data_IF_023090244785
#
_entry.id   IF_023090244785
#
_cell.length_a   1.000
_cell.length_b   1.000
_cell.length_c   1.000
_cell.angle_alpha   90.00
_cell.angle_beta   90.00
_cell.angle_gamma   90.00
#
_symmetry.space_group_name_H-M   'P 1'
#
loop_
_entity.id
_entity.type
_entity.pdbx_description
1 polymer ?
#
# COMPACT_ATOMS: atom_id res chain seq x y z
N UNK A 1 5.82 6.24 2.03
CA UNK A 1 3.99 7.49 1.46
C UNK A 1 4.29 8.52 1.41
N UNK A 2 3.97 9.26 2.88
CA UNK A 2 4.52 10.83 3.54
C UNK A 2 5.39 11.79 1.94
N UNK A 3 6.47 11.54 2.11
CA UNK A 3 7.03 12.08 1.06
C UNK A 3 6.72 12.15 -0.64
N UNK A 4 6.64 10.79 -0.27
CA UNK A 4 5.98 10.54 -2.69
C UNK A 4 4.94 11.56 -2.21
N UNK A 5 3.73 11.23 -1.91
CA UNK A 5 2.24 12.10 -2.27
C UNK A 5 2.80 13.56 -1.99
N UNK A 6 3.55 14.12 -0.86
CA UNK A 6 4.04 15.34 -0.84
C UNK A 6 4.93 15.97 -2.33
N UNK A 7 5.46 15.17 -2.52
CA UNK A 7 6.21 14.94 -4.13
C UNK A 7 5.28 15.19 -5.65
N UNK A 8 3.93 13.85 -5.26
CA UNK A 8 3.19 14.23 -5.76
C UNK A 8 2.36 15.25 -6.36
N UNK A 9 2.08 16.15 -4.97
CA UNK A 9 0.92 17.24 -5.16
C UNK A 9 1.94 18.48 -5.84
N UNK A 10 3.51 18.59 -5.31
CA UNK A 10 4.48 19.12 -5.63
C UNK A 10 4.88 19.35 -7.34
N UNK A 11 4.65 18.29 -7.49
CA UNK A 11 5.18 18.17 -9.08
C UNK A 11 3.85 18.51 -10.43
N UNK A 12 2.82 18.25 -9.60
CA UNK A 12 1.29 18.49 -10.09
C UNK A 12 0.94 20.03 -9.83
N UNK A 13 1.66 20.89 -9.57
CA UNK A 13 1.59 22.47 -9.05
C UNK A 13 0.43 22.36 -8.13
N UNK A 14 0.03 21.70 -7.31
CA UNK A 14 -1.09 21.18 -6.22
C UNK A 14 -0.46 21.77 -5.00
N UNK A 15 -0.93 22.93 -4.14
CA UNK A 15 -0.65 22.56 -2.76
C UNK A 15 -0.98 21.46 -1.91
N UNK A 16 -0.40 21.75 -0.91
CA UNK A 16 -0.60 19.89 -0.26
C UNK A 16 -2.20 20.54 0.77
N UNK A 17 -2.86 19.31 0.90
CA UNK A 17 -4.26 19.67 1.36
C UNK A 17 -3.85 20.38 3.19
N UNK A 18 -4.52 21.17 3.80
CA UNK A 18 -4.91 21.94 4.58
C UNK A 18 -5.34 21.25 5.84
N UNK A 19 -6.36 20.35 5.70
CA UNK A 19 -6.99 19.34 6.53
C UNK A 19 -5.88 17.88 6.35
N UNK A 20 -4.84 18.02 6.94
CA UNK A 20 -4.15 16.77 6.95
C UNK A 20 -4.36 15.70 8.33
N UNK A 21 -4.58 14.52 7.95
CA UNK A 21 -4.48 13.40 9.43
C UNK A 21 -3.49 12.52 9.33
N UNK A 22 -2.62 12.06 10.04
CA UNK A 22 -1.62 11.04 9.55
C UNK A 22 -2.01 9.82 10.45
N UNK A 23 -2.32 8.81 10.37
CA UNK A 23 -2.50 7.66 10.58
C UNK A 23 -1.18 6.53 10.35
N UNK A 24 -1.10 5.76 11.55
CA UNK A 24 0.08 4.99 11.71
C UNK A 24 -0.09 3.71 10.91
N UNK A 25 -1.83 3.25 11.59
CA UNK A 25 -1.94 2.06 11.87
C UNK A 25 -3.46 1.68 10.53
N UNK A 26 -3.24 1.20 9.82
CA UNK A 26 -4.27 0.89 8.51
C UNK A 26 -5.75 0.86 8.96
N UNK A 27 -5.91 -0.14 10.39
CA UNK A 27 -7.31 -0.15 10.80
C UNK A 27 -7.97 1.32 11.02
N UNK A 28 -7.33 2.11 11.64
CA UNK A 28 -7.22 3.65 12.53
C UNK A 28 -7.74 4.38 10.47
N UNK A 29 -6.81 4.46 9.89
CA UNK A 29 -7.27 4.89 8.49
C UNK A 29 -8.38 4.48 7.46
N UNK A 30 -8.72 2.81 7.35
CA UNK A 30 -10.11 2.40 7.09
C UNK A 30 -10.91 2.91 7.87
N UNK A 31 -10.79 2.90 9.25
CA UNK A 31 -12.50 3.48 9.86
C UNK A 31 -12.49 4.94 9.49
N UNK A 32 -11.63 5.44 9.40
CA UNK A 32 -11.69 7.39 9.32
C UNK A 32 -12.34 7.12 7.60
N UNK A 33 -12.28 6.51 7.08
CA UNK A 33 -12.37 6.63 5.40
C UNK A 33 -13.66 6.18 5.19
N UNK A 34 -14.20 5.50 6.42
CA UNK A 34 -15.68 4.55 6.34
C UNK A 34 -16.68 5.87 6.99
N UNK A 35 -15.92 6.50 7.97
CA UNK A 35 -17.16 7.03 8.55
C UNK A 35 -16.77 8.52 8.43
N UNK A 36 -15.47 9.50 7.78
CA UNK A 36 -16.15 10.73 7.41
C UNK A 36 -15.19 10.90 5.75
N UNK A 37 -15.30 11.78 5.67
CA UNK A 37 -15.24 12.73 3.94
C UNK A 37 -13.65 12.84 3.89
N UNK A 38 -12.96 11.80 4.21
CA UNK A 38 -11.77 12.13 3.57
C UNK A 38 -11.50 11.13 2.51
N UNK A 39 -9.87 11.44 2.17
CA UNK A 39 -9.15 10.79 0.99
C UNK A 39 -7.97 10.61 1.46
N UNK A 40 -7.63 8.46 1.32
CA UNK A 40 -6.23 8.27 1.68
C UNK A 40 -5.37 7.29 0.26
N UNK A 41 -4.25 7.58 0.30
CA UNK A 41 -3.20 6.97 0.01
C UNK A 41 -3.14 5.45 0.74
N UNK A 42 -3.49 4.43 -0.11
CA UNK A 42 -3.44 2.86 0.96
C UNK A 42 -2.47 2.40 -0.33
N UNK A 43 -1.87 1.24 0.22
CA UNK A 43 -1.31 -0.12 -0.22
C UNK A 43 -2.44 -0.91 -0.95
N UNK A 44 -2.68 -1.21 -2.11
CA UNK A 44 -3.90 -1.70 -2.98
C UNK A 44 -4.39 -2.52 -2.64
N UNK A 45 -3.96 -3.76 -2.18
CA UNK A 45 -4.65 -4.87 -1.26
C UNK A 45 -5.32 -4.44 0.02
N UNK A 46 -5.40 -3.32 0.54
CA UNK A 46 -5.97 -2.45 1.95
C UNK A 46 -7.29 -2.19 1.08
N UNK A 47 -7.11 -1.44 -0.14
CA UNK A 47 -8.25 -0.99 -0.59
C UNK A 47 -9.33 -1.84 -1.23
N UNK A 48 -8.62 -2.96 -1.80
CA UNK A 48 -9.31 -4.16 -2.26
C UNK A 48 -10.62 -4.64 -1.01
N UNK A 49 -10.49 -4.28 -0.03
CA UNK A 49 -10.89 -5.31 1.07
C UNK A 49 -12.47 -5.29 1.50
N UNK A 50 -13.35 -4.19 0.74
CA UNK A 50 -14.67 -3.72 1.39
C UNK A 50 -15.08 -3.05 0.21
N UNK A 51 -16.81 -3.29 0.47
CA UNK A 51 -17.98 -2.84 -0.44
C UNK A 51 -18.10 -1.08 -0.14
N UNK A 52 -17.25 -0.91 0.81
CA UNK A 52 -18.18 0.49 1.61
C UNK A 52 -16.51 1.79 0.62
N UNK A 53 -15.83 1.30 0.08
CA UNK A 53 -14.58 1.88 -0.24
C UNK A 53 -14.48 1.99 -1.63
N UNK A 54 -14.29 2.77 -2.36
CA UNK A 54 -13.81 3.24 -4.47
C UNK A 54 -12.54 3.82 -4.67
N UNK A 55 -11.96 2.99 -5.09
CA UNK A 55 -10.72 3.69 -5.63
C UNK A 55 -11.07 4.73 -6.24
N UNK A 56 -10.54 6.06 -6.36
CA UNK A 56 -10.51 6.74 -7.30
C UNK A 56 -9.32 6.29 -8.27
N UNK A 57 -10.00 6.80 -9.48
CA UNK A 57 -9.21 6.19 -10.88
C UNK A 57 -8.26 7.80 -10.97
N UNK A 58 -7.46 7.63 -10.42
CA UNK A 58 -6.05 8.68 -10.36
C UNK A 58 -4.63 7.73 -10.29
N UNK A 59 -3.64 8.14 -11.26
CA UNK A 59 -2.67 7.09 -11.05
C UNK A 59 -1.58 8.28 -10.46
N UNK A 60 -1.38 7.31 -9.12
CA UNK A 60 -0.49 8.19 -8.33
C UNK A 60 0.50 7.55 -8.96
N UNK A 61 1.58 8.31 -9.65
CA UNK A 61 2.97 7.61 -9.97
C UNK A 61 4.19 7.71 -8.74
N UNK A 62 3.50 7.15 -7.63
CA UNK A 62 4.24 6.96 -6.44
C UNK A 62 5.27 5.35 -6.84
N UNK A 63 6.52 5.82 -6.05
CA UNK A 63 7.15 4.68 -6.27
C UNK A 63 6.77 3.72 -5.04
N UNK A 64 6.02 2.58 -5.59
CA UNK A 64 6.05 1.08 -5.17
C UNK A 64 6.08 1.25 -3.37
N UNK A 65 6.16 0.77 -2.67
CA UNK A 65 6.34 0.30 -1.26
C UNK A 65 7.14 -1.32 -1.59
N UNK A 66 8.72 -0.81 -1.63
CA UNK A 66 9.01 -2.51 -1.79
C UNK A 66 9.19 -3.05 -0.79
N UNK A 67 8.37 -4.40 -0.71
CA UNK A 67 8.16 -5.32 0.18
C UNK A 67 9.07 -5.75 0.37
N UNK A 68 9.99 -6.12 1.27
CA UNK A 68 11.02 -7.26 1.02
C UNK A 68 11.47 -8.26 2.49
N UNK A 69 12.58 -8.89 2.39
CA UNK A 69 12.68 -10.06 3.24
C UNK A 69 14.24 -9.25 3.94
N UNK A 70 14.13 -8.46 5.14
CA UNK A 70 15.65 -8.62 5.76
C UNK A 70 16.22 -9.84 6.50
N UNK A 71 17.32 -10.04 6.19
CA UNK A 71 18.10 -11.39 6.77
C UNK A 71 19.31 -10.43 7.10
N UNK A 72 19.91 -11.26 8.85
CA UNK A 72 21.19 -11.01 9.19
C UNK A 72 22.39 -11.28 8.63
N UNK A 73 23.40 -10.65 8.42
CA UNK A 73 24.10 -11.25 6.92
C UNK A 73 25.11 -12.34 7.86
N UNK A 74 25.47 -12.61 7.11
CA UNK A 74 26.00 -14.63 7.39
C UNK A 74 25.26 -15.75 8.46
N UNK A 75 24.11 -14.94 9.10
CA UNK A 75 23.69 -16.14 9.43
C UNK A 75 22.94 -17.37 8.18
N UNK A 76 22.97 -18.57 8.14
CA UNK A 76 21.95 -19.60 7.75
C UNK A 76 20.56 -19.56 8.28
N UNK A 77 19.65 -20.42 7.25
CA UNK A 77 18.63 -20.28 7.48
C UNK A 77 18.15 -21.49 8.10
N UNK A 78 16.95 -21.80 9.31
CA UNK A 78 16.96 -23.32 9.51
C UNK A 78 15.83 -23.74 8.38
N UNK A 79 15.96 -24.94 7.42
CA UNK A 79 15.05 -25.43 6.70
C UNK A 79 13.83 -24.55 7.16
N UNK A 80 13.18 -25.06 8.13
CA UNK A 80 11.50 -24.33 8.46
C UNK A 80 11.46 -22.69 7.87
N UNK A 81 12.70 -21.93 7.81
CA UNK A 81 12.61 -20.06 7.45
C UNK A 81 12.96 -19.92 6.25
N UNK A 82 13.89 -21.64 5.36
CA UNK A 82 13.70 -21.28 4.02
C UNK A 82 12.24 -21.39 3.55
N UNK A 83 11.58 -22.64 3.74
CA UNK A 83 10.79 -23.03 3.63
C UNK A 83 9.34 -21.68 3.77
N UNK A 84 9.41 -20.93 4.78
CA UNK A 84 8.36 -19.84 5.08
C UNK A 84 8.99 -18.65 4.14
N UNK A 85 9.97 -18.47 4.09
CA UNK A 85 10.45 -17.69 3.07
C UNK A 85 10.09 -17.96 1.50
N UNK A 86 9.88 -19.03 0.99
CA UNK A 86 9.80 -19.35 -0.17
C UNK A 86 8.21 -19.61 -0.40
N UNK A 87 7.52 -19.33 0.96
CA UNK A 87 6.32 -19.75 1.06
C UNK A 87 5.47 -18.44 0.73
N UNK A 88 6.21 -17.46 1.09
CA UNK A 88 5.74 -15.50 1.43
C UNK A 88 6.28 -15.37 0.02
N UNK A 89 7.34 -15.14 -0.90
CA UNK A 89 7.66 -15.58 -2.17
C UNK A 89 6.05 -15.79 -3.08
N UNK A 90 6.00 -16.99 -3.18
CA UNK A 90 5.32 -17.45 -3.62
C UNK A 90 3.78 -17.12 -3.65
N UNK A 91 2.95 -16.23 -2.33
CA UNK A 91 1.98 -16.09 -1.96
C UNK A 91 2.36 -14.39 -2.73
N UNK A 92 3.36 -13.70 -2.43
CA UNK A 92 2.93 -12.58 -3.02
C UNK A 92 2.97 -12.26 -4.72
N UNK A 93 3.93 -13.09 -5.00
CA UNK A 93 3.59 -13.66 -7.03
C UNK A 93 2.05 -13.54 -7.25
N UNK A 94 1.21 -14.43 -6.12
CA UNK A 94 -0.28 -14.70 -6.64
C UNK A 94 -1.08 -13.53 -6.43
N UNK A 95 -0.41 -12.45 -5.38
CA UNK A 95 -1.18 -11.38 -4.90
C UNK A 95 -1.02 -10.31 -6.11
N UNK A 96 -0.05 -10.59 -6.95
CA UNK A 96 0.00 -9.31 -7.97
C UNK A 96 -1.29 -9.68 -9.22
N UNK A 97 -1.91 -10.38 -9.57
CA UNK A 97 -2.90 -10.46 -10.26
C UNK A 97 -3.76 -9.10 -10.83
N UNK A 98 -3.43 -9.14 -12.12
CA UNK A 98 -4.02 -7.82 -12.27
C UNK A 98 -5.74 -7.63 -12.59
N UNK A 99 -6.12 -7.27 -11.88
CA UNK A 99 -7.90 -6.93 -11.84
C UNK A 99 -8.28 -6.05 -13.20
N UNK A 100 -7.77 -6.78 -14.19
CA UNK A 100 -8.29 -6.03 -15.61
C UNK A 100 -10.06 -5.82 -15.39
N UNK A 101 -10.27 -4.79 -15.65
CA UNK A 101 -12.05 -4.06 -15.56
C UNK A 101 -11.58 -4.49 -17.01
N UNK A 102 -12.52 -5.19 -17.40
CA UNK A 102 -13.26 -5.89 -18.42
C UNK A 102 -14.24 -5.15 -18.78
N UNK A 103 -14.60 -4.11 -19.94
CA UNK A 103 -15.27 -3.27 -20.43
C UNK A 103 -16.18 -4.28 -21.50
#
# INVERSE_FOLDING_TARGET
MRTELEEFFHRNDCSLPANLVEATAFLTTRQLLVETDVVAALPELIGASGPRLTALLISLDLVGAWVGLTRTAGRRLSPASEAMTQSLITTAHSMHAPTAHTD
#
